data_IF_517061936424
#
_entry.id   IF_517061936424
#
_cell.length_a   1.000
_cell.length_b   1.000
_cell.length_c   1.000
_cell.angle_alpha   90.00
_cell.angle_beta   90.00
_cell.angle_gamma   90.00
#
_symmetry.space_group_name_H-M   'P 1'
#
loop_
_entity.id
_entity.type
_entity.pdbx_description
1 polymer ?
#
# COMPACT_ATOMS: atom_id res chain seq x y z
N UNK A 1 -11.83 3.56 -17.41
CA UNK A 1 -10.95 2.48 -17.75
C UNK A 1 -11.85 1.39 -18.62
N UNK A 2 -12.58 0.88 -17.51
CA UNK A 2 -13.26 -0.59 -18.66
C UNK A 2 -14.26 0.56 -19.38
N UNK A 3 -15.20 1.63 -18.64
CA UNK A 3 -16.08 2.30 -19.53
C UNK A 3 -15.43 2.97 -20.31
N UNK A 4 -14.02 3.01 -20.80
CA UNK A 4 -12.87 3.52 -22.32
C UNK A 4 -12.66 2.60 -23.05
N UNK A 5 -13.47 1.62 -23.05
CA UNK A 5 -13.26 0.08 -24.13
C UNK A 5 -11.75 -0.56 -23.61
N UNK A 6 -11.20 0.13 -22.58
CA UNK A 6 -9.75 -0.66 -22.19
C UNK A 6 -10.10 -2.52 -21.47
N UNK A 7 -9.83 -3.47 -22.06
CA UNK A 7 -9.65 -4.63 -21.87
C UNK A 7 -8.60 -4.54 -20.92
N UNK A 8 -9.04 -4.74 -19.40
CA UNK A 8 -8.24 -4.79 -18.19
C UNK A 8 -8.14 -6.33 -17.73
N UNK A 9 -7.15 -7.42 -18.62
CA UNK A 9 -7.18 -8.38 -17.85
C UNK A 9 -6.77 -9.28 -16.04
N UNK A 10 -5.84 -7.83 -15.64
CA UNK A 10 -5.58 -8.46 -14.42
C UNK A 10 -5.31 -7.15 -13.63
N UNK A 11 -5.29 -7.19 -12.38
CA UNK A 11 -4.55 -5.99 -11.50
C UNK A 11 -3.29 -6.45 -10.38
N UNK A 12 -2.42 -5.94 -10.02
CA UNK A 12 -1.76 -6.84 -9.23
C UNK A 12 -2.04 -4.96 -8.21
N UNK A 13 -2.48 -5.46 -6.93
CA UNK A 13 -1.83 -4.43 -5.88
C UNK A 13 -0.62 -5.05 -5.29
N UNK A 14 0.23 -4.07 -4.65
CA UNK A 14 1.27 -3.85 -4.23
C UNK A 14 0.96 -3.43 -3.05
N UNK A 15 1.25 -3.90 -1.79
CA UNK A 15 0.33 -3.90 -0.20
C UNK A 15 -0.44 -2.41 -0.46
N UNK A 16 -1.64 -2.03 -1.20
CA UNK A 16 -2.46 -1.58 -1.73
C UNK A 16 -3.52 -1.21 -0.12
N UNK A 17 -3.59 -0.29 0.50
CA UNK A 17 -4.90 0.07 1.40
C UNK A 17 -5.82 -0.31 0.45
N UNK A 18 -7.15 -0.70 1.50
CA UNK A 18 -8.26 -0.35 0.73
C UNK A 18 -8.99 0.68 1.08
N UNK A 19 -9.81 0.86 0.34
CA UNK A 19 -10.42 2.49 0.19
C UNK A 19 -11.30 2.99 1.21
N UNK A 20 -11.75 1.54 1.78
CA UNK A 20 -13.10 1.25 2.55
C UNK A 20 -12.78 1.28 4.21
N UNK A 21 -11.43 1.02 4.45
CA UNK A 21 -11.08 1.05 5.88
C UNK A 21 -9.75 2.00 6.12
N UNK A 22 -9.28 2.66 4.59
CA UNK A 22 -8.32 3.35 4.79
C UNK A 22 -8.41 4.88 5.65
N UNK A 23 -7.49 4.95 6.51
CA UNK A 23 -7.10 6.75 7.88
C UNK A 23 -6.11 6.94 6.83
N UNK A 24 -6.53 8.36 6.93
CA UNK A 24 -5.61 9.49 6.37
C UNK A 24 -4.34 9.62 7.53
N UNK A 25 -3.38 9.70 6.33
CA UNK A 25 -2.17 9.36 6.99
C UNK A 25 -1.71 10.93 7.77
N UNK A 26 -1.45 10.91 8.76
CA UNK A 26 -0.96 12.69 9.44
C UNK A 26 0.32 13.20 9.29
N UNK A 27 0.37 14.53 9.13
CA UNK A 27 1.51 15.01 8.77
C UNK A 27 2.79 14.52 9.44
N UNK A 28 2.86 14.39 11.10
CA UNK A 28 3.60 13.71 11.64
C UNK A 28 4.23 12.80 10.90
N UNK A 29 3.34 11.74 10.75
CA UNK A 29 3.70 10.11 10.18
C UNK A 29 4.63 10.80 8.65
N UNK A 30 3.43 11.30 7.78
CA UNK A 30 4.19 11.59 6.69
C UNK A 30 5.75 12.13 6.75
N UNK A 31 5.73 12.99 7.91
CA UNK A 31 7.17 13.96 7.92
C UNK A 31 8.16 12.70 8.34
N UNK A 32 8.10 11.61 9.40
CA UNK A 32 9.15 10.51 9.75
C UNK A 32 9.38 9.75 8.66
N UNK A 33 7.97 9.60 7.87
CA UNK A 33 8.24 8.02 6.82
C UNK A 33 9.33 8.89 5.90
N UNK A 34 9.15 10.30 5.09
CA UNK A 34 10.10 10.67 4.04
C UNK A 34 11.12 10.79 4.87
N UNK A 35 11.45 11.46 5.88
CA UNK A 35 12.68 11.83 6.66
C UNK A 35 13.47 10.56 7.18
N UNK A 36 12.72 9.21 7.34
CA UNK A 36 13.99 8.39 7.62
C UNK A 36 14.92 7.94 7.07
N UNK A 37 15.26 7.98 5.90
CA UNK A 37 16.13 8.37 4.60
C UNK A 37 17.61 8.93 4.94
N UNK A 38 17.51 9.52 6.04
CA UNK A 38 18.60 10.92 5.79
C UNK A 38 18.93 11.30 4.50
N UNK A 39 18.29 12.34 3.56
CA UNK A 39 18.59 12.86 2.82
C UNK A 39 19.49 13.61 2.23
N UNK A 40 20.18 13.70 1.24
CA UNK A 40 20.86 13.85 0.78
C UNK A 40 20.24 15.84 0.17
N UNK A 41 21.51 16.71 0.41
CA UNK A 41 20.33 17.79 0.02
C UNK A 41 19.71 17.90 -1.56
N UNK A 42 20.21 17.46 -2.54
CA UNK A 42 19.37 17.58 -3.76
C UNK A 42 17.86 16.74 -3.46
N UNK A 43 17.74 15.84 -2.37
CA UNK A 43 16.20 14.99 -1.76
C UNK A 43 15.66 15.91 -1.00
N UNK A 44 16.07 16.71 -0.81
CA UNK A 44 15.23 17.77 0.57
C UNK A 44 14.43 18.57 0.07
N UNK A 45 14.95 19.15 -1.23
CA UNK A 45 14.09 19.78 -2.39
C UNK A 45 13.03 18.75 -2.69
N UNK A 46 12.92 17.70 -3.48
CA UNK A 46 11.91 17.14 -3.67
C UNK A 46 10.98 16.24 -2.57
N UNK A 47 11.54 16.66 -0.79
CA UNK A 47 10.91 16.04 0.08
C UNK A 47 9.72 16.58 0.16
N UNK A 48 8.92 17.97 -0.24
CA UNK A 48 8.17 18.60 0.11
C UNK A 48 6.93 18.24 -1.02
N UNK A 49 7.83 18.11 -2.08
CA UNK A 49 6.60 17.47 -3.07
C UNK A 49 6.16 16.13 -2.81
N UNK A 50 7.32 15.35 -2.53
CA UNK A 50 6.42 13.52 -1.88
C UNK A 50 5.96 14.01 -0.92
N UNK A 51 5.86 14.91 0.47
CA UNK A 51 5.05 14.46 1.30
C UNK A 51 3.28 14.93 1.14
N UNK A 52 3.39 16.02 0.28
CA UNK A 52 2.20 16.92 -0.44
C UNK A 52 1.86 15.57 -1.06
N UNK A 53 2.51 14.86 -1.99
CA UNK A 53 1.62 13.43 -2.66
C UNK A 53 1.05 12.31 -2.32
N UNK A 54 1.74 12.29 -0.95
CA UNK A 54 1.22 11.27 0.18
C UNK A 54 0.44 11.98 0.91
N UNK A 55 0.36 12.74 1.13
CA UNK A 55 -1.00 13.42 1.72
C UNK A 55 -2.12 13.04 0.81
N UNK A 56 -2.18 14.25 0.09
CA UNK A 56 -3.52 14.17 -1.48
C UNK A 56 -3.46 12.83 -1.70
N UNK A 57 -2.67 11.83 -1.83
CA UNK A 57 -3.42 10.34 -2.05
C UNK A 57 -3.89 9.83 -0.79
N UNK A 58 -3.74 9.96 0.08
CA UNK A 58 -4.35 9.28 1.15
C UNK A 58 -5.83 10.17 1.10
N UNK A 59 -5.41 11.62 1.31
CA UNK A 59 -7.02 12.35 0.78
C UNK A 59 -7.97 11.54 0.27
N UNK A 60 -7.56 11.51 -1.02
CA UNK A 60 -8.04 11.07 -2.42
C UNK A 60 -8.64 9.13 -1.88
N UNK A 61 -8.22 9.10 -1.14
CA UNK A 61 -8.23 7.60 -0.82
C UNK A 61 -9.05 7.51 0.08
N UNK A 62 -9.07 8.01 1.16
CA UNK A 62 -10.56 7.85 1.37
C UNK A 62 -11.65 8.56 1.55
N UNK A 63 -11.33 9.36 0.76
CA UNK A 63 -12.51 9.91 -0.16
C UNK A 63 -13.52 8.48 -1.35
N UNK A 64 -12.50 8.07 -1.89
CA UNK A 64 -13.16 7.54 -2.80
C UNK A 64 -14.32 6.60 -2.88
N UNK A 65 -15.21 7.25 -3.69
CA UNK A 65 -16.46 6.40 -3.63
C UNK A 65 -16.00 4.73 -3.82
N UNK A 66 -17.25 4.01 -3.41
CA UNK A 66 -17.39 2.46 -3.56
C UNK A 66 -17.40 2.24 -5.16
N UNK A 67 -17.16 1.27 -6.10
CA UNK A 67 -16.70 1.12 -7.21
C UNK A 67 -18.40 0.36 -7.37
N UNK A 68 -18.62 0.87 -8.64
CA UNK A 68 -20.36 0.21 -8.79
C UNK A 68 -19.99 -1.28 -8.91
N UNK A 69 -20.82 -1.88 -8.90
CA UNK A 69 -21.27 -3.23 -9.01
C UNK A 69 -21.19 -3.44 -10.27
N UNK A 70 -20.09 -4.79 -10.45
CA UNK A 70 -19.84 -4.77 -11.96
C UNK A 70 -18.58 -6.05 -11.61
N UNK A 71 -18.45 -6.60 -12.80
CA UNK A 71 -16.91 -7.54 -13.33
C UNK A 71 -15.75 -6.78 -13.49
N UNK A 72 -15.34 -7.34 -11.82
CA UNK A 72 -14.15 -6.93 -11.70
C UNK A 72 -13.05 -7.68 -12.18
N UNK A 73 -11.99 -7.40 -12.77
CA UNK A 73 -10.81 -8.15 -12.88
C UNK A 73 -10.29 -9.14 -12.16
N UNK A 74 -9.68 -10.10 -13.29
CA UNK A 74 -8.60 -10.70 -11.85
C UNK A 74 -7.64 -10.05 -10.73
N UNK A 75 -7.49 -10.01 -9.13
CA UNK A 75 -6.60 -9.66 -8.69
C UNK A 75 -6.10 -9.93 -8.03
N UNK A 76 -4.32 -9.84 -7.73
CA UNK A 76 -3.30 -10.65 -7.07
C UNK A 76 -2.93 -9.17 -6.03
N UNK A 77 -2.75 -9.81 -4.86
CA UNK A 77 -2.29 -9.05 -3.91
C UNK A 77 -0.87 -9.28 -3.21
N UNK A 78 -0.02 -8.65 -3.69
CA UNK A 78 1.46 -8.58 -2.94
C UNK A 78 1.36 -7.84 -1.61
N UNK A 79 1.40 -8.60 -0.77
CA UNK A 79 1.58 -8.48 0.84
C UNK A 79 2.98 -7.63 1.60
N UNK A 80 3.63 -6.71 1.69
CA UNK A 80 4.68 -6.97 2.84
C UNK A 80 3.89 -7.68 3.84
N UNK A 81 5.50 -8.22 4.33
CA UNK A 81 5.46 -9.19 5.57
C UNK A 81 5.58 -8.02 6.88
N UNK A 82 6.42 -7.17 6.70
CA UNK A 82 6.21 -6.04 7.89
C UNK A 82 5.71 -4.91 8.04
N UNK A 83 5.62 -4.75 9.06
CA UNK A 83 5.01 -3.38 9.80
C UNK A 83 6.55 -2.20 9.48
N UNK A 84 5.47 -1.13 8.87
CA UNK A 84 6.32 -0.12 9.61
C UNK A 84 6.39 0.35 11.01
N UNK A 85 8.49 0.42 11.03
CA UNK A 85 9.18 0.41 12.53
C UNK A 85 8.93 2.39 12.50
N UNK A 86 8.59 2.26 13.80
CA UNK A 86 8.59 3.53 14.37
C UNK A 86 9.35 3.74 15.52
N UNK A 87 10.00 4.47 15.65
CA UNK A 87 10.80 4.55 17.31
C UNK A 87 10.10 5.85 17.81
N UNK A 88 9.84 6.56 17.47
CA UNK A 88 9.46 7.65 18.50
C UNK A 88 7.84 7.02 18.80
N UNK A 89 7.49 6.90 20.08
CA UNK A 89 5.96 6.70 20.69
C UNK A 89 5.41 7.72 20.07
N UNK A 90 5.54 8.84 19.94
CA UNK A 90 4.41 10.04 19.89
C UNK A 90 4.04 9.49 18.01
N UNK A 91 4.82 9.07 17.36
CA UNK A 91 4.34 8.92 16.23
C UNK A 91 4.02 7.43 15.80
N UNK A 92 4.25 6.60 16.79
CA UNK A 92 3.83 5.03 16.89
C UNK A 92 2.57 4.97 17.21
N UNK A 93 1.79 6.04 17.66
CA UNK A 93 0.36 6.06 18.03
C UNK A 93 -0.89 6.61 16.79
N UNK A 94 0.63 7.25 16.07
CA UNK A 94 -0.39 7.48 14.59
C UNK A 94 -0.39 6.93 13.60
N UNK A 95 0.56 5.66 13.56
CA UNK A 95 0.76 4.56 12.38
C UNK A 95 -0.71 3.90 12.68
N UNK A 96 -1.60 3.74 11.63
CA UNK A 96 -2.68 3.24 10.85
C UNK A 96 -2.14 1.88 11.48
N UNK A 97 -3.33 0.61 11.68
CA UNK A 97 -3.27 -0.47 11.89
C UNK A 97 -2.63 -0.94 10.74
N UNK A 98 -3.30 -0.82 9.55
CA UNK A 98 -3.07 -1.58 8.34
C UNK A 98 -1.43 -1.21 7.73
N UNK A 99 -1.06 -0.46 8.54
CA UNK A 99 0.53 -0.13 8.26
C UNK A 99 1.65 -0.74 9.32
N UNK A 100 0.66 -0.57 10.59
CA UNK A 100 2.05 -1.19 11.65
C UNK A 100 1.90 -2.80 11.67
N UNK A 101 0.88 -3.20 11.70
CA UNK A 101 0.09 -4.34 12.16
C UNK A 101 0.35 -5.35 10.55
N UNK A 102 0.93 -6.45 10.44
CA UNK A 102 0.95 -7.26 9.44
C UNK A 102 1.12 -8.82 10.13
N UNK A 103 0.39 -9.19 11.18
CA UNK A 103 -0.19 -10.19 11.83
C UNK A 103 -0.90 -11.08 10.50
N UNK A 104 -1.74 -11.74 11.32
CA UNK A 104 -2.93 -12.39 10.88
C UNK A 104 -4.05 -11.34 9.81
N UNK A 105 -4.56 -10.07 10.65
CA UNK A 105 -5.13 -8.75 10.38
C UNK A 105 -5.40 -9.00 9.29
N UNK A 106 -6.63 -9.10 8.88
CA UNK A 106 -7.89 -9.17 7.69
C UNK A 106 -7.87 -7.49 7.04
N UNK A 107 -6.73 -6.45 7.84
CA UNK A 107 -7.28 -5.45 7.59
C UNK A 107 -6.77 -5.03 6.42
N UNK A 108 -6.14 -5.02 5.54
CA UNK A 108 -5.49 -4.87 4.48
C UNK A 108 -5.79 -5.61 3.08
N UNK A 109 -6.08 -7.04 3.57
CA UNK A 109 -6.56 -7.74 2.34
C UNK A 109 -8.12 -7.63 2.37
N UNK A 110 -8.37 -7.94 3.78
CA UNK A 110 -9.74 -8.29 4.12
C UNK A 110 -10.71 -7.73 3.12
N UNK A 111 -10.61 -6.14 3.76
CA UNK A 111 -11.15 -5.38 2.87
C UNK A 111 -10.98 -5.30 1.95
N UNK A 112 -10.17 -5.50 1.04
CA UNK A 112 -9.88 -5.28 -0.80
C UNK A 112 -11.44 -6.45 -0.87
N UNK A 113 -11.08 -8.17 -0.17
CA UNK A 113 -11.86 -9.39 -0.71
C UNK A 113 -13.19 -9.04 -0.42
N UNK A 114 -13.60 -8.46 0.85
CA UNK A 114 -15.10 -7.71 1.05
C UNK A 114 -15.69 -6.97 -0.17
N UNK A 115 -15.04 -5.46 -0.35
CA UNK A 115 -14.88 -4.73 -1.42
C UNK A 115 -15.20 -5.67 -2.76
N UNK A 116 -14.70 -6.41 -3.01
CA UNK A 116 -14.42 -7.37 -4.45
C UNK A 116 -15.19 -8.73 -4.71
N UNK A 117 -16.05 -8.60 -2.91
CA UNK A 117 -17.01 -10.31 -2.97
C UNK A 117 -16.05 -11.42 -3.27
N UNK A 118 -14.90 -11.41 -3.01
CA UNK A 118 -14.11 -12.56 -3.30
C UNK A 118 -13.28 -12.85 -2.83
N UNK A 119 -12.87 -13.87 -2.24
CA UNK A 119 -10.81 -14.15 -1.77
C UNK A 119 -9.91 -13.92 -2.84
N UNK A 120 -8.90 -13.63 -2.28
CA UNK A 120 -7.72 -12.58 -3.65
C UNK A 120 -6.66 -14.07 -3.41
N UNK A 121 -5.89 -14.04 -3.99
CA UNK A 121 -4.66 -14.41 -4.30
C UNK A 121 -3.79 -13.68 -3.09
N UNK A 122 -3.45 -14.45 -2.61
CA UNK A 122 -2.28 -13.18 -1.65
C UNK A 122 -0.56 -14.16 -1.86
N UNK A 123 0.39 -12.99 -1.99
CA UNK A 123 1.66 -13.45 -2.25
C UNK A 123 2.42 -12.45 -0.40
N UNK A 124 2.87 -12.82 0.38
CA UNK A 124 3.80 -12.28 0.96
C UNK A 124 5.19 -11.96 0.47
N UNK A 125 5.32 -10.72 0.42
CA UNK A 125 6.83 -9.93 -0.46
C UNK A 125 7.34 -9.39 1.53
N UNK A 126 9.15 -9.34 0.99
CA UNK A 126 10.04 -9.04 2.36
C UNK A 126 9.71 -7.51 2.36
N UNK A 127 10.12 -6.89 3.34
CA UNK A 127 9.85 -5.87 4.22
C UNK A 127 8.72 -5.08 4.62
N UNK A 128 8.88 -3.53 4.69
CA UNK A 128 7.30 -3.08 5.13
C UNK A 128 6.78 -2.24 4.04
N UNK A 129 5.91 -1.40 3.73
CA UNK A 129 4.88 -0.69 2.90
C UNK A 129 5.63 0.14 1.93
N UNK A 130 6.89 0.32 1.97
CA UNK A 130 7.99 1.45 1.77
C UNK A 130 8.67 0.84 0.96
N UNK A 131 9.37 -0.31 1.18
CA UNK A 131 10.16 -1.11 0.55
C UNK A 131 9.75 -2.37 -0.32
N UNK A 132 8.98 -2.58 -1.18
CA UNK A 132 8.69 -3.46 -1.69
C UNK A 132 9.53 -3.55 -2.94
N UNK A 133 10.28 -2.36 -3.49
CA UNK A 133 11.16 -2.32 -4.59
C UNK A 133 12.39 -1.82 -4.35
N UNK A 134 12.65 -1.90 -3.18
CA UNK A 134 14.49 -2.00 -2.58
C UNK A 134 14.68 -2.98 -3.02
N UNK A 135 16.05 -3.24 -4.03
CA UNK A 135 17.00 -4.51 -4.53
C UNK A 135 16.77 -5.73 -3.72
N UNK A 136 17.30 -5.53 -2.21
CA UNK A 136 17.24 -6.65 -1.93
C UNK A 136 16.27 -7.14 -1.52
N UNK A 137 14.64 -6.82 -1.80
CA UNK A 137 13.48 -7.50 -1.39
C UNK A 137 12.75 -7.63 -3.13
N UNK A 138 13.61 -6.95 -4.07
CA UNK A 138 13.03 -7.66 -5.58
C UNK A 138 13.49 -9.12 -5.90
N UNK A 139 14.81 -8.69 -5.63
CA UNK A 139 15.43 -10.35 -5.99
C UNK A 139 14.89 -11.45 -5.21
N UNK A 140 14.33 -11.18 -3.84
CA UNK A 140 13.58 -12.59 -3.21
C UNK A 140 12.38 -12.92 -3.82
N UNK A 141 11.39 -11.62 -3.87
CA UNK A 141 10.48 -11.84 -4.82
C UNK A 141 10.14 -12.79 -6.14
N UNK A 142 11.59 -12.37 -7.29
CA UNK A 142 11.36 -12.89 -8.06
C UNK A 142 12.12 -14.86 -8.41
N UNK A 143 11.98 -15.21 -7.30
CA UNK A 143 12.94 -16.48 -6.90
C UNK A 143 11.22 -16.78 -6.34
N UNK A 144 10.01 -16.52 -6.15
CA UNK A 144 8.88 -17.24 -5.91
C UNK A 144 8.05 -17.16 -7.33
N UNK A 145 8.10 -18.25 -8.22
CA UNK A 145 7.48 -18.52 -9.48
C UNK A 145 6.40 -17.72 -9.10
N UNK A 146 5.84 -16.24 -9.38
CA UNK A 146 4.63 -16.19 -9.31
C UNK A 146 3.81 -17.14 -11.08
N UNK A 147 3.15 -17.85 -10.50
CA UNK A 147 2.57 -18.93 -11.97
C UNK A 147 1.21 -18.49 -11.69
N UNK A 148 0.85 -17.04 -12.47
CA UNK A 148 -0.52 -16.71 -12.83
C UNK A 148 -0.86 -17.22 -13.84
N UNK A 149 -1.77 -18.61 -13.54
CA UNK A 149 -2.58 -19.21 -14.22
C UNK A 149 -4.16 -19.03 -14.01
#
# INVERSE_FOLDING_TARGET
MMKDGVDVKGVVLVDSPCPTDHVTLSATLVDHIVTQGRPSRSEVEMMGSVKEQLRKSSELLQGYPHPPDGPYPRVAFLRSGEGVKVESESVREEVPVWLADRGESETTVGGWEALLGRRLKRWDIPGDHFQPFLPENVSTTNTRHVSVY
#
